data_IF_034156532965
#
_entry.id   IF_034156532965
#
_cell.length_a   1.000
_cell.length_b   1.000
_cell.length_c   1.000
_cell.angle_alpha   90.00
_cell.angle_beta   90.00
_cell.angle_gamma   90.00
#
_symmetry.space_group_name_H-M   'P 1'
#
loop_
_entity.id
_entity.type
_entity.pdbx_description
1 polymer ?
#
# COMPACT_ATOMS: atom_id res chain seq x y z
N UNK A 1 -9.72 -30.20 -36.21
CA UNK A 1 -9.33 -31.01 -35.17
C UNK A 1 -9.62 -29.72 -34.02
N UNK A 2 -10.82 -29.91 -33.49
CA UNK A 2 -11.55 -28.54 -32.15
C UNK A 2 -10.44 -28.79 -30.72
N UNK A 3 -9.70 -27.93 -30.76
CA UNK A 3 -9.20 -28.29 -29.20
C UNK A 3 -9.79 -26.42 -28.73
N UNK A 4 -11.07 -26.94 -28.22
CA UNK A 4 -11.60 -26.47 -27.18
C UNK A 4 -10.65 -26.84 -25.84
N UNK A 5 -9.79 -25.67 -25.59
CA UNK A 5 -9.24 -25.55 -24.33
C UNK A 5 -10.65 -25.46 -22.90
N UNK A 6 -10.74 -26.22 -22.16
CA UNK A 6 -11.65 -26.34 -20.97
C UNK A 6 -11.46 -25.16 -20.50
N UNK A 7 -12.08 -24.39 -20.19
CA UNK A 7 -11.54 -23.31 -18.84
C UNK A 7 -12.24 -24.65 -17.98
N UNK A 8 -11.11 -24.66 -16.85
CA UNK A 8 -11.45 -25.68 -15.47
C UNK A 8 -12.50 -24.49 -14.45
N UNK A 9 -13.63 -25.05 -14.02
CA UNK A 9 -14.52 -24.13 -13.93
C UNK A 9 -13.69 -24.48 -12.32
N UNK A 10 -13.14 -22.98 -11.76
CA UNK A 10 -12.39 -23.21 -10.64
C UNK A 10 -13.55 -23.08 -9.13
N UNK A 11 -13.29 -24.78 -8.32
CA UNK A 11 -14.09 -24.60 -7.59
C UNK A 11 -14.50 -23.34 -6.64
N UNK A 12 -15.64 -22.86 -6.41
CA UNK A 12 -15.75 -22.13 -5.21
C UNK A 12 -15.26 -21.55 -4.08
N UNK A 13 -14.65 -23.14 -3.55
CA UNK A 13 -13.64 -23.24 -2.38
C UNK A 13 -12.66 -23.14 -2.57
N UNK A 14 -11.97 -23.18 -3.70
CA UNK A 14 -10.62 -22.91 -4.04
C UNK A 14 -9.99 -21.51 -4.42
N UNK A 15 -11.57 -20.77 -4.98
CA UNK A 15 -11.32 -19.38 -5.07
C UNK A 15 -11.45 -18.42 -3.60
N UNK A 16 -12.17 -19.27 -2.76
CA UNK A 16 -12.21 -18.52 -1.32
C UNK A 16 -10.71 -18.69 -0.75
N UNK A 17 -10.33 -20.11 -0.33
CA UNK A 17 -8.99 -20.49 0.06
C UNK A 17 -8.13 -19.49 -0.48
N UNK A 18 -7.83 -19.31 -1.83
CA UNK A 18 -6.40 -18.43 -2.20
C UNK A 18 -7.15 -17.11 -1.70
N UNK A 19 -8.34 -16.40 -1.80
CA UNK A 19 -8.47 -15.52 -1.27
C UNK A 19 -7.93 -14.99 0.23
N UNK A 20 -8.51 -15.97 0.80
CA UNK A 20 -8.42 -15.96 2.52
C UNK A 20 -6.67 -15.83 2.39
N UNK A 21 -5.61 -16.54 2.12
CA UNK A 21 -4.39 -16.96 1.99
C UNK A 21 -3.98 -15.35 1.42
N UNK A 22 -4.26 -15.22 0.26
CA UNK A 22 -3.84 -13.82 -0.43
C UNK A 22 -3.74 -12.52 1.08
N UNK A 23 -4.59 -12.22 1.60
CA UNK A 23 -5.24 -11.88 2.34
C UNK A 23 -4.36 -11.44 3.82
N UNK A 24 -4.10 -13.21 3.85
CA UNK A 24 -3.32 -13.50 5.42
C UNK A 24 -1.86 -12.87 4.99
N UNK A 25 -1.49 -13.34 3.68
CA UNK A 25 -0.03 -13.03 3.79
C UNK A 25 -0.01 -11.60 3.59
N UNK A 26 -0.58 -11.08 2.60
CA UNK A 26 -0.61 -9.32 2.37
C UNK A 26 -0.48 -8.81 4.31
N UNK A 27 -1.59 -9.32 4.67
CA UNK A 27 -1.37 -9.18 6.24
C UNK A 27 -0.15 -8.98 7.19
N UNK A 28 0.34 -10.55 6.67
CA UNK A 28 1.57 -10.55 7.60
C UNK A 28 2.80 -10.06 7.31
N UNK A 29 2.96 -9.67 5.70
CA UNK A 29 4.18 -9.18 4.96
C UNK A 29 4.11 -7.58 5.37
N UNK A 30 3.13 -6.59 5.24
CA UNK A 30 2.71 -5.35 5.50
C UNK A 30 2.97 -4.90 7.44
N UNK A 31 2.86 -6.05 8.56
CA UNK A 31 2.76 -5.77 9.43
C UNK A 31 4.15 -5.92 9.77
N UNK A 32 4.81 -7.17 8.99
CA UNK A 32 6.52 -7.28 9.04
C UNK A 32 7.47 -6.48 8.53
N UNK A 33 7.17 -5.83 7.76
CA UNK A 33 7.46 -4.48 7.35
C UNK A 33 7.69 -3.24 7.84
N UNK A 34 6.10 -2.91 8.56
CA UNK A 34 6.07 -1.69 9.13
C UNK A 34 6.99 -2.04 10.49
N UNK A 35 6.80 -3.21 11.36
CA UNK A 35 7.70 -3.49 12.22
C UNK A 35 9.03 -3.70 12.38
N UNK A 36 9.56 -4.11 11.29
CA UNK A 36 11.28 -3.73 10.76
C UNK A 36 11.32 -2.17 10.47
N UNK A 37 10.93 -1.62 9.98
CA UNK A 37 11.07 0.00 9.81
C UNK A 37 11.20 0.54 11.04
N UNK A 38 9.89 0.49 12.05
CA UNK A 38 10.00 0.43 13.44
C UNK A 38 11.02 0.09 14.10
N UNK A 39 11.60 -0.92 14.68
CA UNK A 39 12.50 -1.34 14.98
C UNK A 39 13.56 -0.80 14.62
N UNK A 40 14.15 -0.81 13.39
CA UNK A 40 15.15 -0.15 12.68
C UNK A 40 15.67 1.47 12.78
N UNK A 41 14.90 2.36 12.77
CA UNK A 41 14.36 3.15 12.91
C UNK A 41 14.59 3.88 14.43
N UNK A 42 13.80 3.24 15.56
CA UNK A 42 14.05 3.54 16.67
C UNK A 42 15.33 3.39 16.80
N UNK A 43 16.03 2.10 16.91
CA UNK A 43 17.74 2.15 17.14
C UNK A 43 18.89 2.75 16.85
N UNK A 44 18.19 3.72 15.23
CA UNK A 44 19.13 4.77 15.06
C UNK A 44 18.79 5.71 16.01
N UNK A 45 17.75 5.70 16.31
CA UNK A 45 17.38 7.34 17.10
C UNK A 45 16.09 8.14 16.36
N UNK A 46 16.09 7.52 14.74
CA UNK A 46 15.59 8.76 14.16
C UNK A 46 13.85 7.76 13.57
N UNK A 47 13.60 9.10 14.74
CA UNK A 47 11.75 8.71 14.65
C UNK A 47 11.59 10.45 14.32
N UNK A 48 9.92 10.48 13.61
CA UNK A 48 9.41 9.10 13.01
C UNK A 48 10.33 8.89 11.64
N UNK A 49 9.81 7.44 11.09
CA UNK A 49 10.75 6.96 10.23
C UNK A 49 10.59 7.56 8.90
N UNK A 50 11.68 7.47 8.46
CA UNK A 50 11.92 8.76 7.07
C UNK A 50 11.41 7.82 6.12
N UNK A 51 11.14 6.07 5.99
CA UNK A 51 11.16 5.45 4.92
C UNK A 51 10.14 4.09 5.25
N UNK A 52 8.75 4.04 4.51
CA UNK A 52 7.66 3.14 5.16
C UNK A 52 7.57 2.46 4.20
N UNK A 53 8.31 1.36 3.91
CA UNK A 53 8.03 -0.30 2.94
C UNK A 53 6.77 -0.68 2.77
N UNK A 54 6.19 -1.02 3.68
CA UNK A 54 4.48 -1.21 3.80
C UNK A 54 3.79 -0.48 3.03
N UNK A 55 3.88 0.73 2.64
CA UNK A 55 3.22 1.57 1.41
C UNK A 55 3.28 1.17 -0.02
N UNK A 56 4.58 0.49 -0.45
CA UNK A 56 4.50 0.25 -0.99
C UNK A 56 4.37 -1.56 -1.55
N UNK A 57 3.77 -1.85 -0.42
CA UNK A 57 3.42 -3.40 -0.39
C UNK A 57 1.56 -2.99 -0.70
N UNK A 58 1.29 -2.22 -0.20
CA UNK A 58 0.06 -2.28 -0.18
C UNK A 58 -0.71 -1.25 -1.82
N UNK A 59 0.48 -0.38 -2.09
CA UNK A 59 -0.10 0.50 -3.66
C UNK A 59 0.15 -0.84 -4.47
N UNK A 60 0.98 -1.91 -4.92
CA UNK A 60 1.41 -2.70 -5.53
C UNK A 60 0.07 -3.86 -5.17
N UNK A 61 -0.03 -4.77 -4.02
CA UNK A 61 -1.28 -5.36 -4.38
C UNK A 61 -2.45 -4.47 -4.20
N UNK A 62 -2.86 -3.89 -3.83
CA UNK A 62 -4.00 -2.64 -4.45
C UNK A 62 -3.68 -2.88 -6.17
N UNK A 63 -2.53 -2.31 -6.58
CA UNK A 63 -2.50 -2.40 -8.25
C UNK A 63 -2.95 -3.60 -8.97
N UNK A 64 -2.47 -4.91 -8.22
CA UNK A 64 -2.78 -6.10 -9.17
C UNK A 64 -4.20 -6.90 -8.28
N UNK A 65 -4.73 -6.70 -7.45
CA UNK A 65 -5.71 -7.44 -6.43
C UNK A 65 -7.00 -6.49 -6.59
N UNK A 66 -6.76 -5.14 -6.50
CA UNK A 66 -7.91 -3.90 -6.23
C UNK A 66 -7.83 -4.30 -4.97
N UNK A 67 -10.04 -4.09 -5.03
CA UNK A 67 -10.70 -4.03 -3.67
C UNK A 67 -10.45 -5.39 -3.15
N UNK A 68 -10.15 -6.29 -3.49
CA UNK A 68 -9.88 -8.10 -3.00
C UNK A 68 -8.72 -8.26 -1.84
N UNK A 69 -7.88 -7.09 -1.83
CA UNK A 69 -6.96 -7.08 -1.19
C UNK A 69 -7.20 -6.18 0.16
N UNK A 70 -8.35 -5.54 -0.19
CA UNK A 70 -8.43 -4.45 1.55
C UNK A 70 -8.45 -4.84 2.69
N UNK A 71 -8.74 -6.02 2.69
CA UNK A 71 -8.88 -6.54 4.12
C UNK A 71 -8.02 -7.09 4.67
N UNK A 72 -6.58 -7.70 3.78
CA UNK A 72 -5.11 -7.82 4.06
C UNK A 72 -4.36 -6.84 4.38
N UNK A 73 -5.13 -5.60 3.64
CA UNK A 73 -3.90 -4.08 3.98
C UNK A 73 -4.51 -3.17 5.01
N UNK A 74 -5.81 -3.61 5.66
CA UNK A 74 -6.76 -3.25 6.76
C UNK A 74 -6.13 -3.98 7.85
N UNK A 75 -5.68 -5.33 8.28
CA UNK A 75 -5.56 -5.93 8.77
C UNK A 75 -4.18 -5.69 9.38
N UNK A 76 -3.51 -5.81 8.08
CA UNK A 76 -1.69 -5.63 8.23
C UNK A 76 -1.50 -4.02 9.35
N UNK A 77 -2.30 -3.46 8.73
CA UNK A 77 -2.07 -1.88 9.23
C UNK A 77 -2.51 -1.70 10.65
N UNK A 78 -4.04 -2.44 11.13
CA UNK A 78 -4.71 -2.55 12.28
C UNK A 78 -3.20 -3.58 13.03
N UNK A 79 -2.37 -4.32 13.15
CA UNK A 79 -1.56 -4.98 14.00
C UNK A 79 0.02 -4.19 13.53
N UNK A 80 0.19 -3.42 12.62
CA UNK A 80 1.50 -2.82 12.49
C UNK A 80 1.34 -0.89 13.72
N UNK A 81 -0.13 -0.53 14.09
CA UNK A 81 -0.29 0.54 14.45
C UNK A 81 -0.48 0.06 16.03
N UNK A 82 -1.13 -1.35 16.25
CA UNK A 82 -1.63 -1.57 17.83
C UNK A 82 -0.17 -2.16 18.19
N UNK A 83 0.64 -3.29 17.73
CA UNK A 83 1.20 -4.35 18.63
C UNK A 83 2.75 -3.50 18.16
N UNK A 84 3.34 -2.83 17.03
CA UNK A 84 4.49 -2.35 17.30
C UNK A 84 4.85 -1.01 17.28
N UNK A 85 3.49 -0.19 17.05
CA UNK A 85 3.54 1.47 17.28
C UNK A 85 2.84 2.01 18.88
N UNK A 86 2.20 0.69 19.54
CA UNK A 86 1.28 0.71 20.93
C UNK A 86 0.00 1.66 20.94
N UNK A 87 -0.58 2.21 19.57
CA UNK A 87 -1.79 2.64 19.99
C UNK A 87 -2.76 2.00 20.46
N UNK A 88 -4.29 3.01 20.23
CA UNK A 88 -5.51 2.25 20.75
C UNK A 88 -6.22 1.26 19.41
N UNK A 89 -6.97 0.12 19.31
CA UNK A 89 -7.45 -0.29 18.74
C UNK A 89 -8.19 0.59 17.49
N UNK A 90 -9.27 1.68 18.45
CA UNK A 90 -9.70 2.67 17.98
C UNK A 90 -8.72 3.52 16.36
N UNK A 91 -7.97 4.02 17.12
CA UNK A 91 -6.87 4.98 16.45
C UNK A 91 -5.78 3.82 15.31
N UNK A 92 -5.60 2.53 15.64
CA UNK A 92 -5.21 1.26 14.21
C UNK A 92 -6.33 1.37 13.47
N UNK A 93 -7.55 1.03 13.65
CA UNK A 93 -8.32 1.13 12.89
C UNK A 93 -9.07 2.18 12.51
N UNK A 94 -8.64 2.95 12.64
CA UNK A 94 -9.03 4.83 11.86
C UNK A 94 -7.49 4.85 10.99
N UNK A 95 -6.61 4.53 11.56
CA UNK A 95 -5.10 4.52 10.08
C UNK A 95 -5.14 3.44 8.95
N UNK A 96 -5.76 2.56 9.71
CA UNK A 96 -6.56 1.15 8.72
C UNK A 96 -7.05 1.75 7.72
N UNK A 97 -7.98 2.51 7.56
CA UNK A 97 -9.29 2.90 6.68
C UNK A 97 -8.58 3.68 6.07
N UNK A 98 -7.46 4.92 6.32
CA UNK A 98 -6.72 5.62 5.13
C UNK A 98 -5.00 4.58 4.82
N UNK A 99 -4.75 3.89 5.22
CA UNK A 99 -3.89 3.13 4.82
C UNK A 99 -3.93 1.82 3.73
N UNK A 100 -5.38 1.86 3.59
CA UNK A 100 -6.37 0.81 2.68
C UNK A 100 -7.09 1.57 1.44
N UNK A 101 -7.58 2.72 1.87
CA UNK A 101 -8.30 3.40 0.92
C UNK A 101 -7.54 4.19 0.00
N UNK A 102 -6.15 4.82 0.59
CA UNK A 102 -5.07 5.88 -0.25
C UNK A 102 -4.66 4.85 -1.55
N UNK A 103 -4.05 3.89 -1.14
CA UNK A 103 -3.62 2.79 -2.60
C UNK A 103 -4.35 2.05 -2.64
N UNK A 104 -6.12 1.81 -2.60
CA UNK A 104 -6.90 1.55 -3.41
C UNK A 104 -7.29 2.64 -4.60
N UNK A 105 -7.64 3.43 -3.88
CA UNK A 105 -7.45 4.70 -4.72
C UNK A 105 -6.37 5.33 -5.98
N UNK A 106 -5.06 5.16 -5.26
CA UNK A 106 -4.51 5.59 -6.44
C UNK A 106 -3.81 4.49 -7.32
N UNK A 107 -4.38 3.02 -6.87
CA UNK A 107 -4.23 1.25 -7.68
C UNK A 107 -5.36 1.68 -8.97
N UNK A 108 -6.89 2.27 -8.58
CA UNK A 108 -7.57 2.91 -8.71
C UNK A 108 -7.40 3.36 -10.41
N UNK A 109 -6.77 4.67 -9.87
CA UNK A 109 -6.79 6.06 -11.10
C UNK A 109 -5.67 5.10 -11.72
N UNK A 110 -4.70 4.42 -11.24
CA UNK A 110 -3.46 4.20 -12.30
C UNK A 110 -4.13 3.20 -12.83
N UNK A 111 -4.92 2.18 -13.18
CA UNK A 111 -5.75 1.32 -13.69
C UNK A 111 -6.62 1.90 -14.70
N UNK A 112 -7.11 2.92 -14.71
CA UNK A 112 -7.84 3.73 -15.68
C UNK A 112 -6.98 4.12 -16.50
N UNK A 113 -6.28 5.33 -16.20
CA UNK A 113 -4.66 5.52 -17.24
C UNK A 113 -4.35 4.46 -17.76
N UNK A 114 -3.24 3.55 -17.65
CA UNK A 114 -2.79 2.50 -17.75
C UNK A 114 -3.38 1.22 -18.74
N UNK A 115 -3.52 1.49 -19.87
CA UNK A 115 -3.87 0.84 -21.35
C UNK A 115 -3.92 -0.64 -20.84
N UNK A 116 -2.80 -1.34 -20.60
CA UNK A 116 -2.30 -2.73 -19.95
C UNK A 116 -2.74 -2.88 -18.67
N UNK A 117 -2.96 -3.76 -18.13
CA UNK A 117 -3.02 -4.04 -16.62
C UNK A 117 -1.33 -4.44 -16.06
N UNK A 118 -0.20 -4.57 -17.09
CA UNK A 118 1.05 -5.18 -16.67
C UNK A 118 1.83 -4.35 -16.99
N UNK A 119 1.61 -3.46 -18.14
CA UNK A 119 2.97 -2.22 -18.55
C UNK A 119 3.34 -0.53 -18.39
N UNK A 120 3.99 -0.20 -18.15
CA UNK A 120 4.49 0.71 -18.61
C UNK A 120 4.88 1.44 -19.64
N UNK A 121 3.90 1.43 -20.78
CA UNK A 121 4.51 1.27 -22.31
C UNK A 121 5.01 2.69 -22.22
N UNK A 122 5.34 4.05 -21.89
CA UNK A 122 5.90 5.09 -21.97
C UNK A 122 5.94 6.12 -20.95
N UNK A 123 6.30 7.23 -21.06
CA UNK A 123 6.56 8.13 -20.23
C UNK A 123 5.39 8.82 -19.79
N UNK A 124 4.29 9.06 -20.20
CA UNK A 124 2.79 9.36 -19.81
C UNK A 124 2.72 8.47 -18.82
N UNK A 125 2.65 6.72 -18.75
CA UNK A 125 2.26 6.24 -17.77
C UNK A 125 3.06 6.04 -16.71
N UNK A 126 4.88 5.85 -17.15
CA UNK A 126 5.03 5.96 -15.83
C UNK A 126 5.34 7.91 -15.08
N UNK A 127 4.59 8.83 -15.55
CA UNK A 127 4.41 9.63 -14.85
C UNK A 127 2.90 9.50 -14.32
N UNK A 128 2.03 9.11 -14.65
CA UNK A 128 0.95 8.53 -14.09
C UNK A 128 1.26 7.51 -12.82
N UNK A 129 2.06 6.82 -13.06
CA UNK A 129 2.20 5.53 -12.05
C UNK A 129 2.92 6.54 -10.56
N UNK A 130 3.95 6.98 -11.63
CA UNK A 130 4.58 7.92 -10.33
C UNK A 130 3.70 9.10 -9.30
N UNK A 131 3.01 9.49 -10.32
CA UNK A 131 1.95 10.84 -9.43
C UNK A 131 0.99 10.07 -8.92
N UNK A 132 0.40 9.22 -9.06
CA UNK A 132 0.01 8.05 -8.11
C UNK A 132 0.14 7.33 -7.38
N UNK A 133 1.18 6.55 -7.21
CA UNK A 133 1.32 5.89 -6.08
C UNK A 133 2.54 6.82 -5.07
N UNK A 134 3.55 7.46 -5.62
CA UNK A 134 4.22 8.18 -4.99
C UNK A 134 4.25 9.43 -4.07
N UNK A 135 3.30 10.09 -5.10
CA UNK A 135 2.68 11.63 -4.53
C UNK A 135 1.38 11.69 -3.58
N UNK A 136 -0.01 11.18 -4.96
CA UNK A 136 -1.06 11.31 -4.09
C UNK A 136 -1.75 10.30 -2.95
N UNK A 137 -1.37 8.69 -3.31
CA UNK A 137 -1.30 8.30 -2.39
C UNK A 137 -0.86 8.21 -0.93
N UNK A 138 0.51 8.69 -0.95
CA UNK A 138 0.92 9.41 0.59
C UNK A 138 0.68 10.57 0.58
N UNK A 139 -0.08 11.72 0.53
CA UNK A 139 -0.76 13.30 0.83
C UNK A 139 -1.94 12.44 1.40
N UNK A 140 -2.77 11.40 0.57
CA UNK A 140 -4.21 11.29 1.06
C UNK A 140 -4.01 10.04 2.34
N UNK A 141 -3.19 9.36 2.47
CA UNK A 141 -2.52 8.60 3.86
C UNK A 141 -2.70 9.12 4.54
N UNK A 142 -0.93 10.49 4.27
CA UNK A 142 -0.77 11.44 5.90
C UNK A 142 -2.19 12.15 6.30
N UNK A 143 -3.19 13.36 4.79
CA UNK A 143 -3.89 13.83 5.46
C UNK A 143 -4.91 13.19 6.80
N UNK A 144 -5.29 11.88 6.11
CA UNK A 144 -6.37 10.65 7.44
C UNK A 144 -5.39 10.76 8.57
N UNK A 145 -4.17 9.76 8.14
CA UNK A 145 -3.71 9.67 9.43
C UNK A 145 -3.16 10.70 10.32
N UNK A 146 -2.47 11.44 10.10
CA UNK A 146 -2.67 12.82 10.46
C UNK A 146 -3.33 13.68 11.22
N UNK A 147 -4.74 13.67 10.63
CA UNK A 147 -5.80 14.39 11.28
C UNK A 147 -6.30 13.36 12.03
N UNK A 148 -5.91 11.77 12.15
CA UNK A 148 -6.88 11.17 13.21
C UNK A 148 -5.62 10.98 14.14
N UNK A 149 -4.26 11.54 14.03
CA UNK A 149 -3.37 11.28 15.69
C UNK A 149 -4.35 12.79 15.92
N UNK A 150 -4.64 14.07 15.64
CA UNK A 150 -4.78 14.89 16.29
C UNK A 150 -6.02 14.87 16.62
N UNK A 151 -6.90 14.30 16.30
CA UNK A 151 -8.35 13.87 16.21
C UNK A 151 -8.62 13.26 17.96
N UNK A 152 -7.21 12.45 17.78
CA UNK A 152 -7.05 11.75 19.25
C UNK A 152 -6.37 11.98 20.15
N UNK A 153 -6.29 13.22 20.00
CA UNK A 153 -4.78 14.05 20.79
C UNK A 153 -3.79 13.75 21.07
N UNK A 154 -3.57 13.07 20.12
CA UNK A 154 -1.98 12.36 19.89
C UNK A 154 -0.93 13.20 19.61
N UNK A 155 -1.11 14.41 18.87
CA UNK A 155 -0.60 15.62 18.19
C UNK A 155 -1.26 17.11 18.46
N UNK A 156 -0.49 17.93 19.16
CA UNK A 156 -1.07 19.28 19.12
C UNK A 156 -1.41 20.19 17.51
N UNK A 157 -2.82 21.14 17.22
CA UNK A 157 -2.82 21.24 16.14
C UNK A 157 -1.41 22.21 14.94
N UNK A 158 -0.79 22.87 15.88
CA UNK A 158 0.61 23.61 15.39
C UNK A 158 1.24 22.33 14.79
N UNK A 159 1.81 21.01 15.39
CA UNK A 159 2.52 20.04 14.66
C UNK A 159 1.84 19.17 13.63
N UNK A 160 0.30 19.69 13.09
CA UNK A 160 -0.52 18.74 11.98
C UNK A 160 0.87 19.01 10.71
N UNK A 161 0.77 20.35 10.66
CA UNK A 161 1.37 20.22 8.91
C UNK A 161 2.98 20.17 9.13
N UNK A 162 3.67 19.50 9.42
CA UNK A 162 4.96 18.93 9.85
C UNK A 162 4.37 17.62 9.86
N UNK A 163 4.00 17.00 10.50
CA UNK A 163 3.66 15.64 10.61
C UNK A 163 2.58 14.94 9.61
N UNK A 164 1.88 16.01 8.64
CA UNK A 164 2.02 15.58 7.40
C UNK A 164 3.22 15.58 6.32
N UNK A 165 4.10 16.52 6.59
CA UNK A 165 4.83 15.93 5.57
C UNK A 165 6.08 15.11 5.43
N UNK A 166 6.29 15.54 7.03
CA UNK A 166 7.04 13.72 7.45
C UNK A 166 5.81 12.60 6.87
N UNK A 167 5.20 12.63 7.05
CA UNK A 167 4.37 11.21 6.53
C UNK A 167 4.21 11.05 4.70
N UNK A 168 3.96 11.94 4.55
CA UNK A 168 3.93 11.91 3.10
C UNK A 168 5.32 11.44 2.67
N UNK A 169 6.50 12.12 3.26
CA UNK A 169 7.72 11.45 2.64
C UNK A 169 8.20 10.20 2.96
N UNK A 170 7.67 9.89 4.51
CA UNK A 170 7.84 8.69 4.53
C UNK A 170 7.50 7.59 3.78
N UNK A 171 5.88 7.61 3.18
CA UNK A 171 5.40 6.98 2.19
C UNK A 171 5.60 6.95 0.88
N UNK A 172 5.80 7.93 0.57
CA UNK A 172 6.25 8.58 -1.24
C UNK A 172 8.12 7.80 -0.98
N UNK A 173 9.05 7.74 -0.30
CA UNK A 173 10.21 6.94 -0.20
C UNK A 173 9.99 5.68 -0.28
N UNK A 174 9.01 5.49 0.84
CA UNK A 174 8.77 3.90 0.79
C UNK A 174 8.46 3.43 -1.05
N UNK A 175 7.12 4.00 -1.24
CA UNK A 175 6.54 3.59 -2.31
C UNK A 175 7.64 3.82 -3.76
N UNK A 176 8.45 4.80 -3.72
CA UNK A 176 9.33 5.18 -5.02
C UNK A 176 10.52 4.07 -4.49
N UNK A 177 11.15 3.48 -3.61
CA UNK A 177 12.36 2.42 -3.16
C UNK A 177 11.79 1.14 -3.53
N UNK A 178 10.62 0.76 -3.08
CA UNK A 178 10.32 -0.91 -3.04
C UNK A 178 8.89 -0.72 -4.17
N UNK A 179 8.14 0.59 -4.57
CA UNK A 179 6.97 -0.45 -5.42
C UNK A 179 7.39 0.26 -6.65
N UNK A 180 8.56 1.16 -7.29
CA UNK A 180 8.62 1.28 -8.79
C UNK A 180 9.47 -0.28 -9.38
N UNK A 181 10.56 -0.66 -8.77
CA UNK A 181 11.14 -1.43 -8.73
C UNK A 181 10.34 -2.90 -9.30
N UNK A 182 9.30 -2.89 -8.70
CA UNK A 182 8.18 -4.31 -8.99
C UNK A 182 7.26 -3.92 -10.41
N UNK A 183 7.03 -2.87 -10.39
CA UNK A 183 6.36 -1.93 -11.66
C UNK A 183 7.26 -2.18 -12.62
N UNK A 184 8.55 -1.64 -12.16
CA UNK A 184 9.71 -1.90 -14.02
C UNK A 184 9.82 -3.52 -14.19
N UNK A 185 9.56 -4.37 -13.35
CA UNK A 185 9.80 -5.53 -13.55
C UNK A 185 8.84 -6.01 -14.16
N UNK A 186 7.79 -6.17 -13.72
CA UNK A 186 6.72 -6.28 -14.35
C UNK A 186 6.45 -6.36 -15.95
N UNK A 187 7.02 -4.78 -16.05
CA UNK A 187 7.23 -4.01 -17.95
C UNK A 187 8.42 -4.83 -18.08
N UNK A 188 9.21 -5.38 -18.13
CA UNK A 188 10.75 -6.15 -18.36
C UNK A 188 10.22 -7.09 -18.74
N UNK A 189 9.40 -8.07 -18.48
CA UNK A 189 8.69 -9.55 -18.59
C UNK A 189 7.36 -10.20 -19.90
N UNK A 190 7.20 -8.83 -20.13
CA UNK A 190 6.11 -8.73 -21.40
C UNK A 190 7.32 -8.85 -22.55
N UNK A 191 6.85 -9.73 -23.42
CA UNK A 191 7.43 -9.36 -25.14
C UNK A 191 7.22 -8.05 -25.82
N UNK A 192 7.95 -7.32 -26.13
CA UNK A 192 8.20 -6.59 -26.76
C UNK A 192 7.69 -6.79 -28.60
N UNK A 193 6.35 -6.39 -28.22
CA UNK A 193 6.23 -7.23 -29.33
C UNK A 193 6.52 -5.82 -30.95
#
# INVERSE_FOLDING_TARGET
>A
MDKRQGSAIRNPSDALGQWCLENMATALIYWALAHLSFVLFRHMGVLPMPVWPAAALAIVVAFFRGWKIAPGIALGTILANHYSLGGSWAYAACIALMNTLGPLFGAWLMRRQVTSRVVIKGSVDLLICFAAAVLLTPMLTAAGGVGFKWLFGLIQADAVAVGWLKWTIAHSLGSLLFASPVFAWQTLKEPRE
#
